data_IF_711793355303
#
_entry.id   IF_711793355303
#
_cell.length_a   1.000
_cell.length_b   1.000
_cell.length_c   1.000
_cell.angle_alpha   90.00
_cell.angle_beta   90.00
_cell.angle_gamma   90.00
#
_symmetry.space_group_name_H-M   'P 1'
#
loop_
_entity.id
_entity.type
_entity.pdbx_description
1 polymer ?
#
# COMPACT_ATOMS: atom_id res chain seq x y z
N UNK A 1 3.08 1.53 -21.95
CA UNK A 1 3.19 2.72 -21.47
C UNK A 1 2.62 3.96 -22.96
N UNK A 2 1.76 4.57 -22.14
CA UNK A 2 1.48 5.81 -23.55
C UNK A 2 2.06 6.85 -23.01
N UNK A 3 3.16 7.19 -23.94
CA UNK A 3 3.86 8.27 -23.56
C UNK A 3 2.16 10.03 -23.73
N UNK A 4 2.12 10.28 -22.75
CA UNK A 4 1.55 11.50 -22.48
C UNK A 4 2.26 12.66 -23.14
N UNK A 5 1.58 13.26 -24.26
CA UNK A 5 1.96 13.94 -25.48
C UNK A 5 1.63 15.75 -24.48
N UNK A 6 2.74 16.33 -24.90
CA UNK A 6 2.65 18.13 -23.72
C UNK A 6 1.51 18.21 -24.29
N UNK A 7 0.29 18.49 -25.27
CA UNK A 7 -0.75 18.83 -25.17
C UNK A 7 -1.46 18.18 -24.32
N UNK A 8 -1.71 16.47 -23.99
CA UNK A 8 -2.37 16.67 -22.72
C UNK A 8 -2.45 16.98 -21.40
N UNK A 9 -0.56 17.39 -21.15
CA UNK A 9 -0.67 17.86 -19.88
C UNK A 9 -0.51 19.61 -19.87
N UNK A 10 -0.62 19.92 -20.88
CA UNK A 10 -0.98 21.71 -20.74
C UNK A 10 -2.63 21.89 -20.71
N UNK A 11 -3.45 20.41 -21.56
CA UNK A 11 -4.88 20.48 -20.99
C UNK A 11 -5.11 20.50 -19.67
N UNK A 12 -4.78 19.39 -19.15
CA UNK A 12 -4.88 18.89 -17.49
C UNK A 12 -4.53 19.82 -16.67
N UNK A 13 -3.07 20.60 -16.95
CA UNK A 13 -2.83 21.70 -15.80
C UNK A 13 -4.17 22.68 -15.79
N UNK A 14 -4.23 23.11 -16.90
CA UNK A 14 -5.38 24.04 -17.19
C UNK A 14 -6.94 23.58 -16.65
N UNK A 15 -7.10 22.41 -16.85
CA UNK A 15 -8.37 22.16 -15.50
C UNK A 15 -8.34 21.40 -14.59
N UNK A 16 -7.36 21.19 -14.23
CA UNK A 16 -7.09 20.47 -12.61
C UNK A 16 -5.99 21.76 -11.90
N UNK A 17 -5.16 22.72 -12.41
CA UNK A 17 -4.61 23.53 -11.78
C UNK A 17 -3.15 22.81 -11.06
N UNK A 18 -2.46 22.86 -9.78
CA UNK A 18 -1.97 21.94 -9.47
C UNK A 18 -2.28 20.61 -8.93
N UNK A 19 -3.92 20.28 -9.06
CA UNK A 19 -3.87 19.27 -8.94
C UNK A 19 -3.59 18.10 -9.75
N UNK A 20 -3.50 18.46 -10.90
CA UNK A 20 -2.45 17.27 -12.09
C UNK A 20 -1.26 16.84 -11.89
N UNK A 21 -0.85 17.38 -10.81
CA UNK A 21 0.72 16.60 -10.59
C UNK A 21 0.49 15.45 -9.66
N UNK A 22 -0.80 15.27 -9.03
CA UNK A 22 -0.87 13.88 -8.51
C UNK A 22 -1.43 12.99 -9.41
N UNK A 23 -1.12 11.70 -8.87
CA UNK A 23 -1.71 10.70 -9.61
C UNK A 23 -3.09 10.27 -9.64
N UNK A 24 -3.76 10.18 -10.78
CA UNK A 24 -5.31 10.04 -9.93
C UNK A 24 -5.47 8.51 -9.93
N UNK A 25 -6.36 8.62 -8.83
CA UNK A 25 -6.84 7.67 -7.76
C UNK A 25 -6.99 6.55 -9.16
N UNK A 26 -6.88 5.54 -8.74
CA UNK A 26 -6.76 4.23 -9.83
C UNK A 26 -5.60 4.31 -10.90
N UNK A 27 -4.82 5.50 -10.84
CA UNK A 27 -3.75 5.14 -11.65
C UNK A 27 -2.64 3.99 -11.04
N UNK A 28 -2.31 2.94 -11.26
CA UNK A 28 -1.08 2.62 -11.23
C UNK A 28 -1.49 1.25 -10.72
N UNK A 29 -0.01 0.37 -9.73
CA UNK A 29 -0.65 -1.32 -9.45
C UNK A 29 -1.63 -0.56 -8.55
N UNK A 30 -2.41 -1.33 -8.37
CA UNK A 30 -2.97 -1.74 -6.43
C UNK A 30 -1.64 -2.27 -5.49
N UNK A 31 -1.96 -1.68 -4.48
CA UNK A 31 -0.93 -2.63 -3.82
C UNK A 31 -1.95 -3.73 -3.00
N UNK A 32 -0.86 -5.26 -2.68
CA UNK A 32 -1.16 -6.06 -2.18
C UNK A 32 -1.53 -6.23 -0.64
N UNK A 33 -1.71 -5.27 -0.01
CA UNK A 33 -1.57 -5.38 1.21
C UNK A 33 -2.19 -3.44 1.63
N UNK A 34 -3.41 -3.24 1.95
CA UNK A 34 -4.19 -2.61 2.38
C UNK A 34 -4.06 -2.03 3.81
N UNK A 35 -4.66 -0.60 3.58
CA UNK A 35 -5.20 -0.18 5.35
C UNK A 35 -6.35 -0.86 5.52
N UNK A 36 -7.18 -2.08 4.94
CA UNK A 36 -8.33 -2.26 5.60
C UNK A 36 -7.70 -4.19 5.84
N UNK A 37 -6.67 -4.41 5.56
CA UNK A 37 -5.93 -5.64 6.18
C UNK A 37 -4.88 -5.06 7.50
N UNK A 38 -4.88 -3.89 7.87
CA UNK A 38 -4.32 -3.32 9.16
C UNK A 38 -4.80 -4.20 10.13
N UNK A 39 -6.23 -3.98 10.81
CA UNK A 39 -6.91 -4.63 11.58
C UNK A 39 -5.99 -6.49 11.68
N UNK A 40 -6.12 -6.82 10.92
CA UNK A 40 -5.90 -8.48 10.62
C UNK A 40 -4.34 -8.59 10.41
N UNK A 41 -3.61 -7.77 10.08
CA UNK A 41 -2.15 -7.45 10.45
C UNK A 41 -1.55 -7.72 11.65
N UNK A 42 -2.47 -6.50 12.30
CA UNK A 42 -1.73 -6.15 13.60
C UNK A 42 -2.27 -7.87 15.01
N UNK A 43 -3.76 -8.40 14.15
CA UNK A 43 -3.34 -9.51 14.92
C UNK A 43 -2.64 -10.90 14.78
N UNK A 44 -2.36 -10.58 13.69
CA UNK A 44 -1.68 -11.97 13.58
C UNK A 44 0.09 -11.74 14.36
N UNK A 45 0.33 -10.42 14.09
CA UNK A 45 1.48 -10.22 14.76
C UNK A 45 1.53 -10.38 16.37
N UNK A 46 0.10 -9.44 16.91
CA UNK A 46 0.03 -9.64 18.23
C UNK A 46 -0.31 -11.49 18.61
N UNK A 47 -0.37 -12.03 18.09
CA UNK A 47 -0.48 -13.50 18.21
C UNK A 47 0.87 -14.35 17.89
N UNK A 48 1.71 -13.84 17.12
CA UNK A 48 3.38 -13.97 16.85
C UNK A 48 3.88 -13.00 16.90
N UNK A 49 4.37 -12.11 18.14
CA UNK A 49 5.16 -11.46 18.24
C UNK A 49 6.60 -11.36 18.31
N UNK A 50 7.14 -12.65 18.48
CA UNK A 50 8.51 -13.05 17.93
C UNK A 50 9.08 -13.19 16.99
N UNK A 51 8.36 -13.38 15.98
CA UNK A 51 8.80 -14.14 14.55
C UNK A 51 7.03 -13.77 13.83
N UNK A 52 7.99 -12.64 12.82
CA UNK A 52 7.47 -12.20 11.71
C UNK A 52 7.51 -13.00 10.40
N UNK A 53 7.96 -14.10 10.27
CA UNK A 53 7.35 -15.11 9.43
C UNK A 53 6.31 -15.97 9.67
N UNK A 54 6.31 -16.86 11.39
CA UNK A 54 5.05 -16.83 11.36
C UNK A 54 3.98 -15.84 11.52
N UNK A 55 3.67 -14.91 12.03
CA UNK A 55 2.76 -14.34 11.50
C UNK A 55 2.53 -13.28 10.40
N UNK A 56 3.34 -14.06 9.62
CA UNK A 56 2.79 -13.55 8.26
C UNK A 56 2.32 -14.91 7.39
N UNK A 57 2.74 -16.10 7.84
CA UNK A 57 1.93 -16.88 7.65
C UNK A 57 0.34 -17.28 7.90
N UNK A 58 0.72 -17.27 9.34
CA UNK A 58 -0.84 -16.81 9.98
C UNK A 58 -1.94 -15.93 9.31
N UNK A 59 -1.29 -14.47 9.07
CA UNK A 59 -1.73 -13.80 7.81
C UNK A 59 -2.19 -13.79 6.43
N UNK A 60 -1.66 -14.91 6.00
CA UNK A 60 -1.49 -15.31 4.21
C UNK A 60 -2.70 -16.01 4.45
N UNK A 61 -2.57 -17.25 5.72
CA UNK A 61 -3.91 -18.29 5.77
C UNK A 61 -5.51 -17.57 5.95
N UNK A 62 -5.29 -16.26 6.92
CA UNK A 62 -6.99 -15.72 6.74
C UNK A 62 -7.37 -14.78 5.98
N UNK A 63 -6.48 -14.18 5.43
CA UNK A 63 -6.23 -13.23 4.09
C UNK A 63 -6.52 -13.65 2.95
N UNK A 64 -6.34 -14.72 2.50
CA UNK A 64 -6.22 -15.59 1.44
C UNK A 64 -5.19 -14.96 0.44
N UNK A 65 -4.49 -14.13 0.85
CA UNK A 65 -3.47 -13.13 0.13
C UNK A 65 -1.98 -13.65 0.15
N UNK A 66 -1.12 -13.48 -1.06
CA UNK A 66 0.16 -14.25 -0.54
C UNK A 66 1.30 -12.73 -1.07
N UNK A 67 1.96 -12.67 -0.39
CA UNK A 67 3.12 -11.39 -0.28
C UNK A 67 4.39 -11.71 -0.12
N UNK A 68 5.35 -11.11 -0.04
CA UNK A 68 6.43 -11.48 0.09
C UNK A 68 6.93 -10.82 2.06
N UNK A 69 8.05 -11.97 2.23
CA UNK A 69 8.15 -11.25 3.33
C UNK A 69 8.78 -10.00 3.79
N UNK A 70 9.36 -8.93 2.54
CA UNK A 70 9.86 -8.29 2.48
C UNK A 70 8.88 -6.76 2.64
N UNK A 71 7.43 -7.29 1.54
CA UNK A 71 6.30 -6.64 1.83
C UNK A 71 5.61 -6.74 2.63
N UNK A 72 5.51 -7.67 3.30
CA UNK A 72 5.06 -7.54 5.09
C UNK A 72 5.37 -6.78 5.90
N UNK A 73 7.37 -6.87 5.92
CA UNK A 73 7.80 -5.84 7.02
C UNK A 73 7.31 -4.18 6.42
N UNK A 74 7.68 -3.90 5.29
CA UNK A 74 7.23 -2.80 4.72
C UNK A 74 5.78 -2.17 5.29
N UNK A 75 5.23 -2.75 5.23
CA UNK A 75 3.41 -2.41 5.68
C UNK A 75 3.41 -2.68 7.24
N UNK A 76 4.05 -3.50 7.88
CA UNK A 76 4.14 -3.37 9.59
C UNK A 76 5.19 -1.79 9.82
N UNK A 77 5.80 -1.66 9.18
CA UNK A 77 6.95 -0.23 9.44
C UNK A 77 5.72 0.98 8.66
N UNK A 78 5.15 0.68 8.09
CA UNK A 78 4.31 1.93 7.67
C UNK A 78 3.21 2.77 8.92
N UNK A 79 2.54 1.23 9.46
CA UNK A 79 1.89 1.11 10.53
C UNK A 79 2.67 1.92 11.49
N UNK A 80 3.67 1.96 11.80
CA UNK A 80 4.68 2.24 12.65
C UNK A 80 5.04 3.64 12.98
N UNK A 81 5.05 4.47 11.30
CA UNK A 81 5.40 5.74 11.13
C UNK A 81 4.43 6.52 11.31
N UNK A 82 3.01 6.07 11.51
CA UNK A 82 1.69 6.78 11.58
C UNK A 82 1.12 6.91 13.40
N UNK A 83 2.08 6.08 14.55
CA UNK A 83 2.29 6.51 15.21
C UNK A 83 2.88 7.42 15.97
N UNK A 84 3.84 7.80 15.28
CA UNK A 84 5.08 8.62 15.74
C UNK A 84 4.74 10.16 15.22
N UNK A 85 3.65 10.74 15.18
CA UNK A 85 2.66 12.02 15.03
C UNK A 85 2.33 12.94 16.35
#
# INVERSE_FOLDING_TARGET
MTLASVNHWVKRRQTEALSCLYTKPAQGWKPLINDVDEASGFAAIKANRQNVQVAKATWEASSGKVVSRLTFRRFLKSLTNDINV
#
